data_IF_120532508640
#
_entry.id   IF_120532508640
#
_cell.length_a   1.000
_cell.length_b   1.000
_cell.length_c   1.000
_cell.angle_alpha   90.00
_cell.angle_beta   90.00
_cell.angle_gamma   90.00
#
_symmetry.space_group_name_H-M   'P 1'
#
loop_
_entity.id
_entity.type
_entity.pdbx_description
1 polymer ?
#
# COMPACT_ATOMS: atom_id res chain seq x y z
N UNK A 1 1.80 -20.45 23.22
CA UNK A 1 0.62 -20.57 22.19
C UNK A 1 0.05 -19.59 21.50
N UNK A 2 -0.34 -18.96 20.86
CA UNK A 2 -0.72 -17.71 20.25
C UNK A 2 -2.14 -17.89 20.29
N UNK A 3 -2.83 -17.12 21.59
CA UNK A 3 -4.44 -17.54 22.07
C UNK A 3 -5.28 -16.83 20.99
N UNK A 4 -4.87 -16.04 20.24
CA UNK A 4 -5.76 -15.24 19.18
C UNK A 4 -4.96 -14.94 18.28
N UNK A 5 -5.36 -14.88 16.82
CA UNK A 5 -4.49 -14.38 15.50
C UNK A 5 -4.31 -12.73 15.55
N UNK A 6 -3.23 -12.65 14.56
CA UNK A 6 -2.89 -11.75 14.45
C UNK A 6 -3.25 -10.53 13.22
N UNK A 7 -3.49 -9.59 12.60
CA UNK A 7 -4.65 -8.76 12.49
C UNK A 7 -3.45 -7.30 11.70
N UNK A 8 -3.71 -7.11 10.22
CA UNK A 8 -2.94 -6.09 9.48
C UNK A 8 -3.51 -4.74 9.45
N UNK A 9 -3.45 -3.83 9.42
CA UNK A 9 -3.24 -2.58 8.99
C UNK A 9 -2.28 -2.05 7.95
N UNK A 10 -2.66 -1.50 6.84
CA UNK A 10 -1.84 -0.89 5.60
C UNK A 10 -2.50 0.45 5.58
N UNK A 11 -1.87 1.44 5.88
CA UNK A 11 -2.06 3.00 5.74
C UNK A 11 -1.30 3.07 4.08
N UNK A 12 -2.09 3.14 3.13
CA UNK A 12 -1.06 3.48 1.86
C UNK A 12 -1.66 4.53 1.14
N UNK A 13 -0.57 6.04 1.48
CA UNK A 13 -0.53 7.41 0.89
C UNK A 13 -0.37 7.18 -0.72
N UNK A 14 -1.06 7.43 -1.42
CA UNK A 14 -0.73 7.52 -2.91
C UNK A 14 -0.32 8.64 -3.29
N UNK A 15 0.76 9.01 -3.74
CA UNK A 15 1.70 10.25 -3.77
C UNK A 15 2.07 11.23 -2.76
N UNK A 16 1.99 11.14 -1.83
CA UNK A 16 2.20 11.62 -0.43
C UNK A 16 3.78 11.82 -0.39
N UNK A 17 4.43 10.91 -0.49
CA UNK A 17 5.62 10.81 -0.39
C UNK A 17 6.56 11.79 -0.07
N UNK A 18 6.95 13.10 -1.53
CA UNK A 18 7.14 13.71 -1.53
C UNK A 18 6.89 15.59 -0.82
N UNK A 19 6.11 14.96 0.15
CA UNK A 19 4.58 16.13 1.21
C UNK A 19 5.68 15.98 2.40
N UNK A 20 6.62 14.92 2.71
CA UNK A 20 6.81 15.13 4.07
C UNK A 20 7.85 15.90 4.32
N UNK A 21 7.46 16.58 5.02
CA UNK A 21 8.78 17.46 6.32
C UNK A 21 8.96 17.41 7.50
N UNK A 22 9.58 17.79 8.32
CA UNK A 22 10.08 17.42 9.38
C UNK A 22 9.08 17.73 10.53
N UNK A 23 7.81 18.56 10.16
CA UNK A 23 6.38 18.72 11.06
C UNK A 23 6.30 17.62 11.06
N UNK A 24 5.83 16.47 10.29
CA UNK A 24 5.17 14.99 10.48
C UNK A 24 5.49 14.27 11.49
N UNK A 25 6.06 14.44 13.02
CA UNK A 25 6.49 13.94 13.96
C UNK A 25 6.02 12.39 13.93
N UNK A 26 4.95 11.77 13.47
CA UNK A 26 4.28 10.99 13.93
C UNK A 26 4.77 9.92 13.10
N UNK A 27 4.62 10.35 11.88
CA UNK A 27 5.24 9.97 11.05
C UNK A 27 7.18 9.49 11.21
N UNK A 28 7.71 10.71 11.57
CA UNK A 28 9.23 10.15 11.89
C UNK A 28 9.09 9.60 13.08
N UNK A 29 8.15 9.65 14.37
CA UNK A 29 8.95 8.97 15.51
C UNK A 29 8.09 7.49 15.02
N UNK A 30 7.35 6.88 14.09
CA UNK A 30 7.16 5.60 13.69
C UNK A 30 8.43 5.24 13.15
N UNK A 31 8.54 5.32 11.81
CA UNK A 31 9.59 5.28 10.92
C UNK A 31 10.95 5.06 12.43
N UNK A 32 11.76 6.14 12.98
CA UNK A 32 12.43 5.56 13.94
C UNK A 32 12.55 4.09 14.82
N UNK A 33 11.14 3.87 15.18
CA UNK A 33 10.77 2.13 15.45
C UNK A 33 10.80 1.63 14.30
N UNK A 34 10.11 1.29 13.40
CA UNK A 34 9.88 0.30 12.21
C UNK A 34 11.05 0.20 11.53
N UNK A 35 10.24 -1.13 10.82
CA UNK A 35 11.27 -1.65 9.95
C UNK A 35 11.14 -0.48 8.69
N UNK A 36 12.31 0.43 8.02
CA UNK A 36 12.28 1.08 6.67
C UNK A 36 12.43 0.71 5.28
N UNK A 37 12.16 0.79 4.23
CA UNK A 37 12.63 0.28 2.74
C UNK A 37 11.95 0.75 1.77
N UNK A 38 12.24 0.82 0.66
CA UNK A 38 12.13 1.27 -0.52
C UNK A 38 11.53 0.30 -1.46
N UNK A 39 10.01 0.27 -1.77
CA UNK A 39 9.52 -0.39 -2.98
C UNK A 39 10.22 -0.22 -4.37
N UNK A 40 10.97 -0.77 -5.15
CA UNK A 40 10.49 0.04 -6.26
C UNK A 40 9.42 -0.80 -7.65
N UNK A 41 9.02 0.40 -8.37
CA UNK A 41 7.62 0.31 -8.87
C UNK A 41 8.29 -0.19 -11.11
N UNK A 42 7.45 -0.47 -11.33
CA UNK A 42 7.98 -0.56 -12.91
C UNK A 42 7.98 0.85 -13.22
N UNK A 43 8.34 0.80 -14.46
CA UNK A 43 8.12 2.38 -15.00
C UNK A 43 7.42 2.65 -15.77
N UNK A 44 5.96 3.87 -15.47
CA UNK A 44 4.57 4.07 -15.56
C UNK A 44 5.02 3.83 -17.72
N UNK A 45 4.07 3.25 -17.80
CA UNK A 45 3.84 3.71 -19.41
C UNK A 45 3.60 4.90 -19.87
N UNK A 46 3.92 5.29 -21.01
CA UNK A 46 4.68 6.94 -21.48
C UNK A 46 3.00 7.47 -21.51
N UNK A 47 2.11 7.12 -21.10
CA UNK A 47 0.24 7.08 -21.98
C UNK A 47 -0.40 6.95 -20.70
N UNK A 48 0.34 6.35 -19.37
CA UNK A 48 -0.51 6.07 -18.17
C UNK A 48 -1.66 7.19 -17.56
N UNK A 49 -2.74 7.10 -17.09
CA UNK A 49 -3.32 7.82 -16.63
C UNK A 49 -3.32 8.11 -14.70
N UNK A 50 -3.52 9.01 -14.51
CA UNK A 50 -3.60 8.64 -12.97
C UNK A 50 -4.24 7.87 -12.18
N UNK A 51 -5.61 7.53 -12.70
CA UNK A 51 -6.64 6.38 -12.36
C UNK A 51 -5.41 4.93 -12.79
N UNK A 52 -5.15 4.95 -13.85
CA UNK A 52 -4.18 3.27 -13.96
C UNK A 52 -2.60 3.28 -13.54
N UNK A 53 -2.40 4.33 -13.25
CA UNK A 53 -1.07 4.08 -12.08
C UNK A 53 -1.14 3.65 -10.47
N UNK A 54 -2.54 4.71 -10.17
CA UNK A 54 -2.45 4.25 -8.96
C UNK A 54 -3.37 3.04 -8.52
N UNK A 55 -3.98 2.04 -9.70
CA UNK A 55 -4.29 0.68 -10.22
C UNK A 55 -2.96 0.15 -9.87
N UNK A 56 -2.49 0.64 -10.90
CA UNK A 56 -0.75 -0.46 -11.04
C UNK A 56 -0.28 -0.52 -9.74
N UNK A 57 0.04 0.58 -9.15
CA UNK A 57 1.36 0.55 -8.14
C UNK A 57 0.33 -0.41 -7.13
N UNK A 58 -0.58 -0.03 -6.67
CA UNK A 58 -1.88 -1.09 -5.84
C UNK A 58 -1.71 -2.32 -6.43
N UNK A 59 -1.92 -3.01 -7.68
CA UNK A 59 -1.69 -4.34 -8.11
C UNK A 59 -0.10 -4.70 -7.53
N UNK A 60 0.90 -3.89 -7.86
CA UNK A 60 2.29 -4.41 -7.60
C UNK A 60 2.19 -4.75 -5.63
N UNK A 61 1.84 -3.63 -4.93
CA UNK A 61 1.73 -3.51 -3.20
C UNK A 61 0.96 -4.87 -3.06
N UNK A 62 0.07 -5.41 -3.21
CA UNK A 62 -1.04 -6.78 -2.98
C UNK A 62 -0.38 -7.84 -4.26
N UNK A 63 0.96 -7.91 -5.00
CA UNK A 63 1.18 -8.50 -5.65
C UNK A 63 0.31 -9.54 -6.86
N UNK A 64 -0.40 -8.41 -7.61
CA UNK A 64 -1.48 -8.80 -8.26
C UNK A 64 -1.38 -7.91 -9.50
N UNK A 65 -0.02 -7.71 -9.99
CA UNK A 65 0.22 -7.38 -11.26
C UNK A 65 -0.14 -8.12 -12.84
N UNK A 66 0.07 -9.40 -11.86
CA UNK A 66 -0.56 -10.56 -13.30
C UNK A 66 -2.55 -10.03 -13.92
N UNK A 67 -3.32 -9.66 -12.84
CA UNK A 67 -4.50 -9.69 -12.52
C UNK A 67 -4.59 -8.03 -13.20
N UNK A 68 -3.77 -7.00 -13.02
CA UNK A 68 -4.02 -6.08 -13.62
C UNK A 68 -3.55 -5.99 -15.13
N UNK A 69 -2.66 -6.73 -15.52
CA UNK A 69 -2.52 -6.98 -16.85
C UNK A 69 -3.64 -7.61 -17.86
N UNK A 70 -3.83 -8.88 -17.12
CA UNK A 70 -5.02 -9.50 -17.86
C UNK A 70 -6.45 -8.68 -18.06
N UNK A 71 -6.75 -7.71 -17.41
CA UNK A 71 -7.51 -6.55 -17.43
C UNK A 71 -7.26 -5.50 -18.18
N UNK A 72 -6.15 -4.94 -18.41
CA UNK A 72 -5.40 -4.01 -19.74
C UNK A 72 -5.40 -4.84 -21.36
N UNK A 73 -5.43 -6.10 -21.23
CA UNK A 73 -5.50 -6.40 -22.01
C UNK A 73 -4.08 -6.82 -23.34
N UNK A 74 -2.93 -6.42 -22.25
CA UNK A 74 -1.58 -7.14 -22.32
C UNK A 74 -1.13 -8.32 -22.39
N UNK A 75 -2.25 -8.91 -23.23
CA UNK A 75 -1.37 -10.39 -23.40
C UNK A 75 -0.03 -10.37 -24.41
N UNK A 76 0.98 -10.22 -23.22
CA UNK A 76 2.58 -10.86 -24.36
C UNK A 76 2.51 -11.98 -25.08
N UNK A 77 2.49 -11.34 -26.67
CA UNK A 77 2.21 -12.41 -27.78
C UNK A 77 3.89 -13.47 -26.93
N UNK A 78 3.04 -14.48 -26.89
CA UNK A 78 4.37 -15.94 -26.70
C UNK A 78 3.14 -17.18 -26.64
N UNK A 79 2.48 -17.61 -27.92
CA UNK A 79 1.88 -18.96 -28.03
C UNK A 79 1.89 -20.08 -26.73
N UNK A 80 -0.11 -20.22 -27.12
CA UNK A 80 -0.38 -22.07 -26.61
C UNK A 80 -1.11 -21.81 -25.69
N UNK A 81 -2.38 -21.50 -25.79
CA UNK A 81 -3.85 -22.83 -25.02
C UNK A 81 -3.84 -22.71 -23.79
N UNK A 82 -3.83 -21.47 -22.76
CA UNK A 82 -4.40 -21.44 -21.39
C UNK A 82 -5.87 -20.94 -20.95
N UNK A 83 -6.48 -21.79 -20.30
CA UNK A 83 -7.51 -21.65 -19.54
C UNK A 83 -7.65 -20.05 -19.44
N UNK A 84 -8.54 -18.95 -19.29
CA UNK A 84 -8.70 -17.62 -18.71
C UNK A 84 -8.21 -17.72 -17.19
N UNK A 85 -7.40 -17.19 -17.48
CA UNK A 85 -6.07 -17.30 -15.26
C UNK A 85 -7.14 -16.11 -15.08
N UNK A 86 -8.06 -16.58 -14.12
CA UNK A 86 -8.42 -15.75 -13.42
C UNK A 86 -7.96 -15.66 -12.31
N UNK A 87 -6.99 -14.32 -11.74
CA UNK A 87 -6.72 -13.94 -11.11
C UNK A 87 -6.96 -14.43 -9.58
N UNK A 88 -6.31 -15.39 -8.85
CA UNK A 88 -6.81 -15.94 -7.80
C UNK A 88 -6.78 -14.68 -6.67
N UNK A 89 -8.29 -14.54 -6.05
CA UNK A 89 -8.40 -13.92 -4.80
C UNK A 89 -7.51 -13.79 -3.51
N UNK A 90 -7.94 -12.88 -2.31
CA UNK A 90 -7.02 -12.58 -2.04
C UNK A 90 -7.38 -13.80 -0.95
N UNK A 91 -8.62 -14.09 0.05
CA UNK A 91 -9.24 -15.69 -0.15
C UNK A 91 -8.41 -16.49 -0.24
N UNK A 92 -8.19 -17.13 -1.73
CA UNK A 92 -7.66 -17.94 -2.72
C UNK A 92 -6.14 -18.06 -1.97
N UNK A 93 -6.03 -17.00 -2.31
CA UNK A 93 -3.74 -16.85 -1.94
C UNK A 93 -3.48 -17.05 -0.40
N UNK A 94 -4.37 -16.32 0.21
CA UNK A 94 -4.14 -16.52 1.65
C UNK A 94 -4.93 -17.35 2.88
N UNK A 95 -5.41 -18.36 2.14
CA UNK A 95 -5.84 -19.26 3.25
C UNK A 95 -7.27 -18.73 3.67
N UNK A 96 -8.28 -18.10 3.11
CA UNK A 96 -9.18 -18.09 3.44
C UNK A 96 -9.33 -16.06 4.55
N UNK A 97 -8.65 -15.37 3.87
CA UNK A 97 -7.90 -14.56 4.49
C UNK A 97 -9.16 -13.45 4.52
N UNK A 98 -9.74 -12.44 4.91
CA UNK A 98 -10.77 -11.57 4.79
C UNK A 98 -10.16 -9.95 4.79
N UNK A 99 -10.41 -9.60 3.51
CA UNK A 99 -9.36 -8.19 3.51
C UNK A 99 -10.26 -6.96 2.94
N UNK A 100 -9.93 -6.12 3.81
CA UNK A 100 -10.72 -4.68 3.18
C UNK A 100 -9.91 -4.03 2.82
N UNK A 101 -10.66 -3.33 2.08
CA UNK A 101 -9.91 -1.94 1.44
C UNK A 101 -11.22 -0.49 1.59
N UNK A 102 -10.68 0.21 1.76
CA UNK A 102 -10.82 1.74 2.12
C UNK A 102 -10.62 2.62 1.44
N UNK A 103 -10.91 3.10 0.27
CA UNK A 103 -10.82 4.12 -0.67
C UNK A 103 -11.83 4.81 -1.48
N UNK A 104 -11.79 6.47 -1.61
CA UNK A 104 -12.80 6.96 -2.69
C UNK A 104 -12.64 6.89 -4.47
N UNK A 105 -10.89 6.00 -4.41
CA UNK A 105 -10.95 6.43 -6.08
C UNK A 105 -11.58 4.96 -6.61
N UNK A 106 -12.50 5.22 -7.60
CA UNK A 106 -13.45 4.11 -8.54
C UNK A 106 -12.55 3.74 -8.96
N UNK A 107 -11.57 3.53 -9.83
CA UNK A 107 -11.14 2.88 -10.83
C UNK A 107 -10.08 1.46 -9.37
N UNK A 108 -10.01 2.42 -8.35
CA UNK A 108 -9.15 0.88 -7.62
C UNK A 108 -10.67 0.19 -6.49
N UNK A 109 -11.58 0.71 -6.25
CA UNK A 109 -13.09 0.23 -5.96
C UNK A 109 -13.13 -1.05 -6.91
N UNK A 110 -12.79 -0.75 -8.26
CA UNK A 110 -13.09 -1.71 -9.13
C UNK A 110 -12.19 -3.13 -9.56
N UNK A 111 -11.18 -2.55 -9.10
CA UNK A 111 -9.94 -3.71 -9.06
C UNK A 111 -10.02 -4.33 -7.87
N UNK A 112 -10.07 -3.72 -7.02
CA UNK A 112 -10.82 -4.43 -5.49
C UNK A 112 -11.17 -5.32 -5.15
N UNK A 113 -12.64 -4.96 -6.19
CA UNK A 113 -13.63 -5.79 -5.92
C UNK A 113 -13.22 -7.35 -6.56
N UNK A 114 -12.72 -7.06 -7.89
CA UNK A 114 -12.32 -8.12 -8.38
C UNK A 114 -10.84 -9.49 -7.67
N UNK A 115 -9.99 -8.49 -6.88
CA UNK A 115 -9.55 -9.28 -6.22
C UNK A 115 -10.09 -10.04 -4.76
N UNK A 116 -11.14 -9.55 -5.04
CA UNK A 116 -12.08 -9.99 -3.57
C UNK A 116 -11.80 -9.28 -2.52
N UNK A 117 -11.06 -8.37 -2.64
CA UNK A 117 -11.39 -7.46 -1.24
C UNK A 117 -12.92 -7.05 -1.09
N UNK A 118 -13.42 -6.35 -0.05
CA UNK A 118 -14.70 -6.16 0.37
C UNK A 118 -14.01 -4.30 0.41
N UNK A 119 -15.02 -4.22 -0.39
CA UNK A 119 -14.07 -2.37 -0.51
C UNK A 119 -15.39 -1.77 0.59
N UNK A 120 -14.73 -1.01 0.92
CA UNK A 120 -16.11 0.26 1.96
C UNK A 120 -15.64 2.01 1.74
N UNK A 121 -16.08 2.93 1.68
CA UNK A 121 -16.08 3.65 1.72
C UNK A 121 -15.89 4.42 2.78
N UNK A 122 -14.85 5.76 2.51
CA UNK A 122 -14.32 6.51 4.18
C UNK A 122 -15.40 7.21 4.50
N UNK A 123 -16.96 7.44 4.12
CA UNK A 123 -17.87 7.97 4.81
C UNK A 123 -18.94 7.10 5.47
N UNK A 124 -19.09 5.55 4.87
CA UNK A 124 -19.64 5.12 5.40
C UNK A 124 -18.84 4.44 7.03
N UNK A 125 -17.42 4.12 7.05
CA UNK A 125 -16.52 4.66 8.27
C UNK A 125 -16.66 5.51 8.55
N UNK A 126 -16.71 6.67 8.87
CA UNK A 126 -16.83 8.44 8.93
C UNK A 126 -18.46 7.71 9.95
N UNK A 127 -19.69 7.96 8.72
CA UNK A 127 -20.67 8.17 9.30
C UNK A 127 -21.17 7.67 10.55
N UNK A 128 -20.69 6.51 11.25
CA UNK A 128 -20.62 6.82 12.88
C UNK A 128 -20.00 8.04 13.72
N UNK A 129 -19.86 8.97 13.52
CA UNK A 129 -19.08 9.90 14.19
C UNK A 129 -19.57 11.35 13.26
N UNK A 130 -19.86 12.24 14.20
CA UNK A 130 -20.67 13.69 14.16
C UNK A 130 -19.59 14.11 13.17
N UNK A 131 -19.63 14.62 12.19
CA UNK A 131 -19.48 16.02 11.32
C UNK A 131 -17.93 16.26 11.16
N UNK A 132 -16.91 16.12 11.87
CA UNK A 132 -16.19 16.26 11.49
C UNK A 132 -14.65 15.23 11.65
N UNK A 133 -13.99 14.43 10.49
CA UNK A 133 -13.06 13.99 10.73
C UNK A 133 -11.98 13.94 11.71
N UNK A 134 -12.32 13.20 13.18
CA UNK A 134 -11.56 13.40 14.17
C UNK A 134 -10.79 12.12 13.75
N UNK A 135 -9.64 12.13 13.52
CA UNK A 135 -8.62 11.03 13.28
C UNK A 135 -8.70 10.29 14.83
N UNK A 136 -8.63 10.47 15.52
CA UNK A 136 -8.75 9.33 16.56
C UNK A 136 -10.02 8.37 16.61
N UNK A 137 -11.24 8.98 16.21
CA UNK A 137 -12.15 8.00 16.01
C UNK A 137 -12.35 7.37 14.61
N UNK A 138 -11.91 7.64 13.87
CA UNK A 138 -10.95 7.00 12.38
C UNK A 138 -10.20 5.61 12.63
N UNK A 139 -9.30 5.92 13.73
CA UNK A 139 -8.45 5.28 14.35
C UNK A 139 -9.29 4.51 15.02
N UNK A 140 -10.21 4.32 15.67
CA UNK A 140 -10.97 2.91 16.30
C UNK A 140 -12.10 2.27 15.55
N UNK A 141 -12.58 3.04 14.62
CA UNK A 141 -13.43 2.63 13.27
C UNK A 141 -12.48 1.31 12.88
N UNK A 142 -11.38 1.46 12.13
CA UNK A 142 -10.25 1.18 11.80
C UNK A 142 -9.57 -0.31 12.86
N UNK A 143 -9.91 -0.08 13.88
CA UNK A 143 -9.81 -1.10 15.12
C UNK A 143 -10.93 -2.09 14.72
N UNK A 144 -11.86 -1.71 15.23
CA UNK A 144 -13.43 -2.12 15.38
C UNK A 144 -13.24 -3.24 14.17
N UNK A 145 -13.03 -2.89 12.39
CA UNK A 145 -13.30 -3.90 11.64
C UNK A 145 -11.98 -4.46 11.45
N UNK A 146 -11.12 -4.49 12.34
CA UNK A 146 -9.69 -5.65 12.54
C UNK A 146 -10.16 -6.66 14.02
N UNK A 147 -11.37 -6.21 14.82
CA UNK A 147 -12.04 -6.87 15.67
C UNK A 147 -11.01 -6.24 16.90
N UNK A 148 -10.55 -5.23 17.12
CA UNK A 148 -10.27 -4.76 18.75
C UNK A 148 -10.88 -3.36 19.00
N UNK A 149 -11.25 -4.08 19.96
CA UNK A 149 -12.53 -2.99 20.90
C UNK A 149 -11.90 -2.79 22.39
N UNK A 150 -12.15 -1.60 22.63
CA UNK A 150 -11.52 -1.25 24.24
C UNK A 150 -10.38 -1.72 24.49
N UNK A 151 -9.45 -1.61 23.78
CA UNK A 151 -8.04 -2.38 23.97
C UNK A 151 -8.11 -3.76 24.29
N UNK A 152 -8.99 -4.45 23.93
CA UNK A 152 -8.88 -6.05 23.68
C UNK A 152 -9.35 -6.42 22.20
N UNK A 153 -8.54 -7.63 22.14
CA UNK A 153 -8.61 -8.35 20.77
C UNK A 153 -9.80 -9.33 20.60
N UNK A 154 -11.00 -8.66 20.11
CA UNK A 154 -12.12 -10.48 20.38
C UNK A 154 -11.43 -11.63 19.43
N UNK A 155 -12.74 -12.71 19.57
CA UNK A 155 -12.03 -14.17 18.67
C UNK A 155 -12.63 -13.67 17.01
N UNK A 156 -13.43 -12.84 17.08
CA UNK A 156 -14.32 -12.76 15.67
C UNK A 156 -13.58 -11.62 14.95
N UNK A 157 -13.48 -11.42 14.04
CA UNK A 157 -13.01 -9.67 13.06
C UNK A 157 -13.47 -10.09 12.22
N UNK A 158 -13.90 -8.91 11.77
CA UNK A 158 -14.88 -8.22 10.30
C UNK A 158 -13.56 -9.02 9.60
N UNK A 159 -12.64 -8.43 9.22
CA UNK A 159 -11.14 -8.15 8.61
C UNK A 159 -10.26 -8.91 9.51
N UNK A 160 -8.95 -9.48 8.44
CA UNK A 160 -7.98 -10.03 9.40
C UNK A 160 -6.74 -8.85 8.58
N UNK A 161 -7.03 -8.46 7.12
CA UNK A 161 -6.59 -7.20 6.74
C UNK A 161 -6.91 -5.90 6.08
N UNK A 162 -6.85 -4.68 6.59
CA UNK A 162 -7.40 -3.41 6.45
C UNK A 162 -6.48 -2.82 5.85
N UNK A 163 -6.41 -2.42 4.36
CA UNK A 163 -6.05 -1.44 3.55
C UNK A 163 -6.69 0.08 4.03
N UNK A 164 -6.24 1.25 4.41
CA UNK A 164 -7.14 2.35 4.03
C UNK A 164 -6.12 3.09 2.95
N UNK A 165 -6.45 3.67 1.74
CA UNK A 165 -6.16 4.65 0.66
C UNK A 165 -6.47 5.79 1.09
N UNK A 166 -5.30 6.36 1.07
CA UNK A 166 -5.25 7.85 0.79
C UNK A 166 -4.58 8.60 -0.11
N UNK A 167 -5.18 9.43 -1.03
CA UNK A 167 -4.59 10.08 -1.98
C UNK A 167 -4.99 9.98 -3.57
N UNK A 168 -5.76 10.35 -3.80
CA UNK A 168 -6.05 10.11 -5.28
C UNK A 168 -6.49 11.49 -6.07
N UNK A 169 -5.12 11.32 -7.23
CA UNK A 169 -5.03 12.52 -8.39
C UNK A 169 -5.34 14.18 -8.19
N UNK A 170 -4.45 14.95 -7.83
CA UNK A 170 -4.53 16.06 -8.31
C UNK A 170 -5.48 17.11 -7.79
N UNK A 171 -6.45 17.17 -6.89
CA UNK A 171 -7.28 18.03 -6.46
C UNK A 171 -7.10 18.05 -4.62
N UNK A 172 -6.12 19.42 -5.15
CA UNK A 172 -6.03 20.41 -3.93
C UNK A 172 -5.88 20.36 -2.52
N UNK A 173 -5.50 19.10 -1.83
CA UNK A 173 -5.57 18.76 -0.44
C UNK A 173 -4.07 18.27 0.37
N UNK A 174 -3.23 17.36 -0.81
CA UNK A 174 -1.92 16.62 -0.34
C UNK A 174 -1.77 16.77 1.13
N UNK A 175 -1.29 18.05 1.24
CA UNK A 175 -0.87 18.93 2.48
C UNK A 175 -1.71 18.15 3.97
N UNK A 176 -3.20 18.47 3.98
CA UNK A 176 -4.55 17.83 4.45
C UNK A 176 -4.08 16.14 4.76
N UNK A 177 -4.16 15.57 3.52
CA UNK A 177 -4.10 14.21 3.78
C UNK A 177 -2.66 13.48 4.54
N UNK A 178 -1.91 14.00 4.27
CA UNK A 178 -0.57 13.93 4.76
C UNK A 178 -0.60 14.04 6.26
N UNK A 179 -0.91 15.43 6.66
CA UNK A 179 -1.43 15.85 8.17
C UNK A 179 -2.66 14.59 9.05
N UNK A 180 -3.89 14.20 7.86
CA UNK A 180 -4.57 13.27 8.17
C UNK A 180 -3.86 11.71 8.57
N UNK A 181 -2.89 11.76 7.71
CA UNK A 181 -2.31 10.15 7.93
C UNK A 181 -1.44 10.32 9.18
N UNK A 182 -0.43 11.47 9.11
CA UNK A 182 0.35 11.59 10.24
C UNK A 182 -0.17 11.76 11.90
N UNK A 183 -1.39 12.56 11.81
CA UNK A 183 -2.37 12.06 13.53
C UNK A 183 -2.60 10.76 13.00
N UNK A 184 -3.12 10.31 12.52
CA UNK A 184 -3.67 8.85 12.37
C UNK A 184 -3.15 7.84 12.76
N UNK A 185 -1.23 7.95 12.32
CA UNK A 185 -0.26 7.16 12.87
C UNK A 185 -0.07 7.21 14.31
N UNK A 186 -0.24 8.67 14.66
CA UNK A 186 0.17 9.18 16.31
C UNK A 186 -0.96 8.54 17.31
N UNK A 187 -2.55 8.30 16.46
CA UNK A 187 -3.22 7.66 17.53
C UNK A 187 -3.82 6.77 17.32
N UNK A 188 -3.01 5.67 16.45
CA UNK A 188 -3.01 4.62 16.38
C UNK A 188 -1.80 3.62 16.87
N UNK A 189 -0.75 4.18 16.76
CA UNK A 189 0.38 4.39 17.98
C UNK A 189 0.22 4.04 19.38
N UNK A 190 -0.90 5.32 19.89
CA UNK A 190 -1.06 5.22 20.82
C UNK A 190 -1.73 4.23 21.53
N UNK A 191 -2.62 4.22 20.72
CA UNK A 191 -4.02 3.00 20.70
C UNK A 191 -3.13 1.63 20.56
N UNK A 192 -2.45 1.19 20.17
CA UNK A 192 -1.50 0.20 19.86
C UNK A 192 -0.29 0.02 20.65
N UNK A 193 -0.21 1.12 21.63
CA UNK A 193 1.44 0.79 22.27
C UNK A 193 1.59 -0.45 22.37
N UNK A 194 3.17 -0.60 22.53
CA UNK A 194 3.71 -1.98 23.31
C UNK A 194 3.41 -2.39 24.56
N UNK A 195 3.01 -3.99 24.86
CA UNK A 195 2.40 -3.40 26.24
C UNK A 195 1.19 -3.94 26.30
N UNK A 196 0.26 -3.09 24.87
CA UNK A 196 -1.34 -4.23 25.15
C UNK A 196 -1.44 -5.32 24.22
N UNK A 197 -2.61 -5.63 24.56
CA UNK A 197 -2.62 -6.96 24.32
C UNK A 197 -2.91 -6.68 22.39
N UNK A 198 -3.85 -4.58 21.87
CA UNK A 198 -3.62 -4.54 20.57
C UNK A 198 -2.50 -4.76 19.82
N UNK A 199 -1.36 -3.93 20.25
CA UNK A 199 0.12 -3.86 20.10
C UNK A 199 0.81 -5.27 20.29
N UNK A 200 0.23 -6.44 20.71
CA UNK A 200 0.98 -7.25 20.09
C UNK A 200 0.57 -8.03 19.20
N UNK A 201 -0.68 -7.97 19.03
CA UNK A 201 -1.74 -8.71 17.51
C UNK A 201 -1.42 -7.79 16.26
N UNK A 202 -1.71 -6.63 16.28
CA UNK A 202 -1.37 -5.84 15.13
C UNK A 202 -0.07 -5.57 14.39
N UNK A 203 0.04 -6.07 13.11
CA UNK A 203 1.02 -5.38 12.16
C UNK A 203 0.16 -4.09 11.18
N UNK A 204 1.20 -3.42 11.35
CA UNK A 204 0.75 -1.96 10.57
C UNK A 204 2.18 -1.21 9.95
N UNK A 205 1.42 -1.60 8.65
CA UNK A 205 2.66 -0.58 8.12
C UNK A 205 1.90 0.92 7.38
N UNK A 206 3.02 1.61 6.99
CA UNK A 206 2.47 2.92 6.82
C UNK A 206 3.40 2.51 5.31
N UNK A 207 2.79 2.83 4.10
CA UNK A 207 3.74 3.10 2.37
C UNK A 207 2.85 4.02 1.87
N UNK A 208 3.79 5.17 1.90
CA UNK A 208 3.73 5.94 0.54
C UNK A 208 4.16 6.35 -0.38
N UNK A 209 3.75 6.32 -1.46
CA UNK A 209 3.82 6.15 -3.06
C UNK A 209 4.34 7.80 -3.05
N UNK A 210 5.24 7.83 -4.38
CA UNK A 210 5.43 9.12 -5.08
C UNK A 210 4.80 9.61 -6.12
N UNK A 211 3.68 8.69 -6.42
CA UNK A 211 3.01 9.12 -7.38
C UNK A 211 3.18 9.86 -8.70
N UNK A 212 2.94 10.55 -9.49
CA UNK A 212 3.10 10.95 -10.84
C UNK A 212 4.61 11.97 -10.99
N UNK A 213 5.48 11.37 -11.44
CA UNK A 213 6.42 11.80 -11.59
C UNK A 213 6.69 13.62 -12.05
N UNK A 214 6.77 15.07 -11.56
CA UNK A 214 7.21 15.93 -12.22
C UNK A 214 8.34 16.24 -12.09
N UNK A 215 8.09 17.60 -13.13
CA UNK A 215 9.54 18.00 -13.66
C UNK A 215 10.86 18.79 -12.50
N UNK A 216 9.43 19.33 -11.37
CA UNK A 216 10.21 19.85 -10.31
C UNK A 216 10.44 18.72 -8.90
N UNK A 217 10.37 17.85 -9.33
CA UNK A 217 11.07 16.49 -8.17
C UNK A 217 12.06 16.50 -7.96
N UNK A 218 12.93 16.59 -6.42
CA UNK A 218 14.16 16.73 -6.23
C UNK A 218 14.62 15.50 -6.39
N UNK A 219 16.00 15.63 -7.23
CA UNK A 219 16.50 14.94 -7.83
C UNK A 219 17.78 14.11 -6.79
N UNK A 220 17.54 14.57 -5.22
CA UNK A 220 18.18 14.54 -4.55
C UNK A 220 18.46 13.20 -4.06
N UNK A 221 17.20 12.33 -4.42
CA UNK A 221 17.25 11.14 -3.98
C UNK A 221 17.38 10.16 -5.16
N UNK A 222 17.55 10.48 -6.20
CA UNK A 222 17.63 9.47 -7.39
C UNK A 222 19.04 8.77 -7.59
N UNK A 223 18.68 7.33 -7.70
CA UNK A 223 19.93 6.41 -6.97
C UNK A 223 20.48 6.43 -8.52
N UNK A 224 20.85 8.03 -9.34
CA UNK A 224 21.63 7.74 -10.25
C UNK A 224 22.95 5.63 -10.69
N UNK A 225 22.52 5.25 -11.44
CA UNK A 225 23.35 4.50 -11.38
C UNK A 225 24.68 4.94 -12.28
N UNK A 226 25.41 4.99 -11.17
CA UNK A 226 26.88 5.79 -11.20
C UNK A 226 28.05 4.30 -11.89
N UNK A 227 27.12 3.19 -12.33
CA UNK A 227 28.03 2.16 -13.13
C UNK A 227 28.52 2.96 -14.15
N UNK A 228 30.20 2.92 -14.91
CA UNK A 228 30.81 3.28 -15.49
C UNK A 228 30.07 1.86 -16.30
N UNK A 229 29.83 2.24 -17.71
CA UNK A 229 29.69 1.14 -18.68
C UNK A 229 30.89 0.46 -19.45
N UNK A 230 32.04 0.47 -18.53
CA UNK A 230 33.12 -0.24 -19.21
C UNK A 230 33.66 -1.09 -18.92
N UNK A 231 32.86 -2.30 -18.81
CA UNK A 231 33.23 -3.64 -19.15
C UNK A 231 32.38 -4.44 -18.93
N UNK A 232 32.03 -5.00 -20.40
CA UNK A 232 30.37 -5.66 -20.81
C UNK A 232 30.26 -6.96 -20.29
N UNK A 233 31.65 -7.54 -20.13
CA UNK A 233 31.58 -9.21 -19.34
C UNK A 233 31.51 -9.27 -18.05
N UNK A 234 32.46 -8.08 -17.55
CA UNK A 234 31.90 -8.20 -15.33
C UNK A 234 30.25 -7.83 -15.52
N UNK A 235 29.37 -7.23 -16.11
CA UNK A 235 28.61 -6.51 -15.77
C UNK A 235 27.63 -7.86 -15.60
N UNK A 236 27.66 -8.86 -15.95
CA UNK A 236 27.29 -10.31 -15.31
C UNK A 236 27.37 -11.12 -14.04
N UNK A 237 28.67 -10.32 -13.70
CA UNK A 237 28.22 -11.02 -12.05
C UNK A 237 28.60 -9.51 -11.12
N UNK A 238 27.96 -8.57 -11.74
CA UNK A 238 27.70 -7.57 -10.41
C UNK A 238 26.21 -7.60 -9.84
N UNK A 239 26.63 -7.73 -8.64
CA UNK A 239 25.17 -8.24 -7.08
C UNK A 239 24.22 -7.03 -8.06
N UNK A 240 22.97 -7.71 -8.82
CA UNK A 240 21.98 -7.18 -9.03
C UNK A 240 21.34 -6.79 -7.57
N UNK A 241 20.92 -5.33 -7.63
CA UNK A 241 19.85 -4.60 -6.47
C UNK A 241 18.62 -6.18 -6.17
N UNK A 242 18.33 -6.04 -5.38
CA UNK A 242 17.06 -7.02 -4.94
C UNK A 242 16.29 -6.77 -5.30
N UNK A 243 15.85 -4.95 -5.92
CA UNK A 243 14.68 -4.27 -6.38
C UNK A 243 14.63 -4.88 -7.70
N UNK A 244 15.89 -5.28 -8.54
CA UNK A 244 15.51 -5.42 -9.92
C UNK A 244 15.94 -6.54 -10.34
N UNK A 245 14.96 -7.66 -9.31
CA UNK A 245 14.89 -8.85 -9.64
C UNK A 245 13.35 -9.61 -9.06
N UNK A 246 12.99 -9.72 -10.10
CA UNK A 246 11.18 -10.61 -9.41
C UNK A 246 11.06 -12.05 -10.04
N UNK A 247 10.77 -12.98 -8.89
CA UNK A 247 10.64 -14.44 -9.22
C UNK A 247 11.80 -14.69 -10.40
N UNK A 248 13.34 -14.48 -9.60
CA UNK A 248 14.22 -15.10 -9.83
C UNK A 248 15.16 -14.29 -11.55
N UNK A 249 14.11 -13.55 -12.16
CA UNK A 249 14.19 -12.77 -13.53
C UNK A 249 14.41 -11.16 -13.61
N UNK A 250 15.63 -10.92 -14.01
CA UNK A 250 15.67 -9.63 -14.21
C UNK A 250 14.69 -8.51 -14.91
N UNK A 251 14.09 -7.83 -13.66
CA UNK A 251 12.98 -6.41 -13.74
C UNK A 251 14.17 -5.63 -14.65
N UNK A 252 13.63 -5.70 -16.16
CA UNK A 252 14.34 -4.15 -16.85
C UNK A 252 14.06 -2.40 -16.97
N UNK A 253 12.95 -2.66 -16.33
CA UNK A 253 12.06 -1.58 -16.15
C UNK A 253 12.22 -0.61 -14.80
N UNK A 254 13.24 -1.39 -13.63
CA UNK A 254 12.77 -0.50 -12.15
C UNK A 254 13.31 1.37 -12.31
N UNK A 255 12.23 1.43 -11.13
CA UNK A 255 12.86 3.01 -10.72
C UNK A 255 12.72 3.09 -9.01
#
# INVERSE_FOLDING_TARGET
MADKPSRALVLYGDGLARSIDPSHTHLHSFTSRACCGFSSLPNSPPSETEDARVVREFAELVDASEAYLALNGEESSETQSQEKHVAATISERFMGMKAAVITENSSLKSFCNKLGFTVLELNEVISNINNQVDSSALASELFKLLGFQEGKTLEFSQFDLVILHIGAGQTTNCLKDLDLVNRLVGNLVQMAHPGTEVGSRLHMSVLLSYGAVHESDDSTFSIADSRQENNSKLSLIFPRQSYTIKEGKPRPNVR
#
